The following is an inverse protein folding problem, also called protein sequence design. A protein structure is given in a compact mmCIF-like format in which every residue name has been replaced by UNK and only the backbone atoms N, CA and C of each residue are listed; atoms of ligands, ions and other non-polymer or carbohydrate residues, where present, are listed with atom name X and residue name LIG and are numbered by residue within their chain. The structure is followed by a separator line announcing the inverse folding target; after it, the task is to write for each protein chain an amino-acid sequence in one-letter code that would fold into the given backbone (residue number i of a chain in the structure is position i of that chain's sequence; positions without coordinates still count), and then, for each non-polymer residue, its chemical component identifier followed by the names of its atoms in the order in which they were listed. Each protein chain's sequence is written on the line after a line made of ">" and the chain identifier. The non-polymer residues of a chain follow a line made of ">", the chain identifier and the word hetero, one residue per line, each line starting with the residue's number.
data_IF_310062487016
#
_entry.id   IF_310062487016
#
_cell.length_a   1.000
_cell.length_b   1.000
_cell.length_c   1.000
_cell.angle_alpha   90.00
_cell.angle_beta   90.00
_cell.angle_gamma   90.00
#
_symmetry.space_group_name_H-M   'P 1'
#
loop_
_entity.id
_entity.type
_entity.pdbx_description
1 polymer ?
2 non-polymer ?
3 non-polymer ?
4 water ?
#
# COMPACT_ATOMS: atom_id res chain seq x y z
N UNK A 3 18.41 4.70 -12.15
CA UNK A 3 18.14 3.61 -11.16
C UNK A 3 16.71 3.65 -10.64
N UNK A 4 15.97 2.56 -10.84
CA UNK A 4 14.55 2.49 -10.45
C UNK A 4 14.24 1.42 -9.38
N UNK A 5 15.15 1.26 -8.43
CA UNK A 5 14.98 0.29 -7.35
C UNK A 5 13.88 0.71 -6.37
N UNK A 6 13.67 2.02 -6.19
CA UNK A 6 12.63 2.49 -5.28
C UNK A 6 11.24 2.19 -5.84
N UNK A 7 11.09 2.26 -7.15
CA UNK A 7 9.83 1.86 -7.78
C UNK A 7 9.56 0.37 -7.55
N UNK A 8 10.59 -0.45 -7.75
CA UNK A 8 10.49 -1.91 -7.54
C UNK A 8 10.12 -2.21 -6.10
N UNK A 9 10.73 -1.49 -5.17
CA UNK A 9 10.42 -1.64 -3.77
C UNK A 9 8.99 -1.17 -3.44
N UNK A 10 8.54 -0.08 -4.06
CA UNK A 10 7.14 0.39 -3.96
C UNK A 10 6.15 -0.73 -4.33
N UNK A 11 6.40 -1.38 -5.46
CA UNK A 11 5.54 -2.50 -5.92
C UNK A 11 5.53 -3.67 -4.94
N UNK A 12 6.70 -4.01 -4.40
CA UNK A 12 6.82 -5.08 -3.40
C UNK A 12 6.05 -4.76 -2.10
N UNK A 13 6.09 -3.51 -1.67
CA UNK A 13 5.45 -3.11 -0.42
C UNK A 13 3.98 -2.71 -0.57
N UNK A 14 3.57 -2.26 -1.74
CA UNK A 14 2.28 -1.55 -1.86
C UNK A 14 1.42 -1.92 -3.07
N UNK A 15 1.78 -2.97 -3.81
CA UNK A 15 0.98 -3.39 -4.98
C UNK A 15 0.64 -4.90 -4.95
N UNK A 16 -0.62 -5.20 -5.22
CA UNK A 16 -1.08 -6.58 -5.37
C UNK A 16 -2.24 -6.59 -6.35
N UNK A 17 -1.96 -7.04 -7.58
CA UNK A 17 -2.88 -6.88 -8.69
C UNK A 17 -4.28 -7.45 -8.44
N UNK A 18 -4.34 -8.71 -8.02
CA UNK A 18 -5.61 -9.46 -8.00
C UNK A 18 -5.71 -10.27 -6.70
N UNK A 19 -5.98 -9.60 -5.56
CA UNK A 19 -5.83 -10.24 -4.24
C UNK A 19 -6.82 -11.37 -3.97
N UNK A 20 -6.46 -12.32 -3.10
CA UNK A 20 -7.38 -13.39 -2.72
C UNK A 20 -8.04 -13.07 -1.39
N UNK A 21 -9.33 -12.71 -1.45
CA UNK A 21 -10.18 -12.32 -0.31
C UNK A 21 -9.46 -11.52 0.74
N UNK A 22 -9.86 -10.28 0.96
CA UNK A 22 -8.99 -9.32 1.65
C UNK A 22 -9.26 -9.32 3.13
N UNK A 23 -9.11 -10.50 3.74
CA UNK A 23 -9.45 -10.67 5.15
C UNK A 23 -8.17 -10.67 6.00
N UNK A 24 -8.29 -10.91 7.30
CA UNK A 24 -7.09 -10.94 8.16
C UNK A 24 -6.00 -11.91 7.66
N UNK A 25 -6.43 -13.13 7.28
CA UNK A 25 -5.52 -14.14 6.75
C UNK A 25 -4.83 -13.72 5.47
N UNK A 26 -5.52 -12.96 4.61
CA UNK A 26 -4.85 -12.32 3.48
C UNK A 26 -3.66 -11.45 3.93
N UNK A 27 -3.90 -10.58 4.92
CA UNK A 27 -2.89 -9.65 5.43
C UNK A 27 -1.70 -10.41 6.03
N UNK A 28 -2.00 -11.40 6.86
CA UNK A 28 -0.96 -12.20 7.50
C UNK A 28 -0.04 -12.92 6.50
N UNK A 29 -0.60 -13.35 5.38
CA UNK A 29 0.14 -14.07 4.37
C UNK A 29 0.96 -13.14 3.47
N UNK A 30 0.33 -12.09 2.93
CA UNK A 30 1.03 -11.19 2.03
C UNK A 30 2.15 -10.42 2.77
N UNK A 31 1.93 -10.05 4.02
CA UNK A 31 2.96 -9.33 4.78
C UNK A 31 4.22 -10.21 4.95
N UNK A 32 4.04 -11.52 5.20
CA UNK A 32 5.16 -12.49 5.22
C UNK A 32 5.82 -12.66 3.86
N UNK A 33 5.01 -12.88 2.85
CA UNK A 33 5.46 -13.08 1.47
C UNK A 33 6.30 -11.90 0.94
N UNK A 34 5.94 -10.67 1.32
CA UNK A 34 6.64 -9.48 0.84
C UNK A 34 7.80 -9.03 1.74
N UNK A 35 8.07 -9.78 2.82
CA UNK A 35 9.24 -9.57 3.68
C UNK A 35 9.08 -8.49 4.74
N UNK A 36 7.86 -8.29 5.22
CA UNK A 36 7.54 -7.14 6.06
C UNK A 36 7.25 -7.56 7.49
N UNK A 37 7.86 -8.65 7.95
CA UNK A 37 7.52 -9.22 9.26
C UNK A 37 8.70 -9.40 10.22
N UNK A 38 9.86 -8.83 9.92
CA UNK A 38 11.01 -8.95 10.84
C UNK A 38 11.80 -7.64 10.91
N UNK A 39 11.40 -6.68 11.75
CA UNK A 39 10.24 -6.74 12.65
C UNK A 39 8.88 -6.49 11.94
N UNK A 40 7.77 -6.70 12.66
CA UNK A 40 6.42 -6.55 12.09
C UNK A 40 6.16 -5.08 11.72
N UNK A 41 5.95 -4.78 10.45
CA UNK A 41 5.54 -3.43 10.06
C UNK A 41 4.20 -3.07 10.72
N UNK A 42 4.12 -1.89 11.33
CA UNK A 42 2.93 -1.54 12.11
C UNK A 42 1.67 -1.31 11.26
N UNK A 43 1.82 -0.70 10.10
CA UNK A 43 0.69 -0.43 9.18
C UNK A 43 1.22 -0.50 7.78
N UNK A 44 0.46 -1.11 6.87
CA UNK A 44 0.86 -1.19 5.47
C UNK A 44 -0.32 -1.36 4.52
N UNK A 45 -0.37 -0.55 3.47
CA UNK A 45 -1.52 -0.57 2.54
C UNK A 45 -1.10 -1.09 1.17
N UNK A 46 -1.90 -2.01 0.61
CA UNK A 46 -1.72 -2.50 -0.76
C UNK A 46 -2.78 -1.91 -1.70
N UNK A 47 -2.33 -1.47 -2.87
CA UNK A 47 -3.18 -0.98 -3.93
C UNK A 47 -3.45 -2.12 -4.92
N UNK A 48 -4.71 -2.29 -5.33
CA UNK A 48 -5.07 -3.35 -6.29
C UNK A 48 -5.36 -2.78 -7.67
N UNK A 49 -5.60 -3.66 -8.64
CA UNK A 49 -5.88 -3.24 -10.03
C UNK A 49 -4.58 -3.27 -10.84
N UNK A 50 -4.52 -2.46 -11.89
CA UNK A 50 -3.36 -2.47 -12.79
C UNK A 50 -2.32 -1.42 -12.41
N UNK A 51 -1.05 -1.69 -12.73
CA UNK A 51 0.04 -0.75 -12.47
C UNK A 51 -0.04 0.56 -13.21
N UNK A 52 -0.51 0.53 -14.46
CA UNK A 52 -0.51 1.75 -15.27
C UNK A 52 -1.31 2.89 -14.66
N UNK A 53 -2.41 2.57 -13.98
CA UNK A 53 -3.22 3.60 -13.27
C UNK A 53 -2.48 4.26 -12.11
N UNK A 54 -1.63 3.49 -11.43
CA UNK A 54 -0.81 3.98 -10.33
C UNK A 54 0.30 4.88 -10.86
N UNK A 55 1.00 4.43 -11.89
CA UNK A 55 2.07 5.25 -12.52
C UNK A 55 1.54 6.57 -13.05
N UNK A 56 0.29 6.57 -13.52
CA UNK A 56 -0.36 7.76 -14.04
C UNK A 56 -0.61 8.85 -13.01
N UNK A 57 -0.49 8.53 -11.72
CA UNK A 57 -0.66 9.52 -10.66
C UNK A 57 0.46 10.54 -10.76
N UNK A 58 1.60 10.07 -11.27
CA UNK A 58 2.77 10.91 -11.45
C UNK A 58 2.63 11.99 -12.54
N UNK A 59 1.61 11.89 -13.39
CA UNK A 59 1.29 12.85 -14.46
C UNK A 59 -0.04 13.57 -14.19
N UNK A 60 -0.34 14.58 -15.01
CA UNK A 60 -1.66 15.24 -14.99
C UNK A 60 -2.81 14.24 -15.27
N UNK A 61 -2.53 13.21 -16.06
CA UNK A 61 -3.52 12.16 -16.39
C UNK A 61 -4.31 11.61 -15.20
N UNK A 62 -3.63 11.28 -14.10
CA UNK A 62 -4.34 10.76 -12.93
C UNK A 62 -3.86 11.33 -11.61
N UNK A 63 -3.38 12.59 -11.60
CA UNK A 63 -2.87 13.17 -10.37
C UNK A 63 -2.92 14.68 -10.26
N UNK A 64 -2.86 15.17 -9.01
CA UNK A 64 -2.65 16.59 -8.68
C UNK A 64 -1.53 16.71 -7.65
N UNK A 65 -0.82 17.88 -7.63
CA UNK A 65 0.13 18.13 -6.55
C UNK A 65 -0.55 18.10 -5.21
N UNK A 66 0.18 17.76 -4.16
CA UNK A 66 -0.40 17.57 -2.86
C UNK A 66 0.60 17.91 -1.77
N UNK A 67 0.25 18.85 -0.90
CA UNK A 67 1.09 19.22 0.25
C UNK A 67 2.54 19.53 -0.17
N UNK A 68 3.56 19.05 0.55
CA UNK A 68 4.97 19.23 0.15
C UNK A 68 5.49 18.09 -0.74
N UNK A 69 5.32 18.31 -2.04
CA UNK A 69 5.91 17.47 -3.09
C UNK A 69 5.42 16.00 -3.01
N UNK A 70 4.12 15.83 -2.77
CA UNK A 70 3.43 14.56 -2.96
C UNK A 70 2.45 14.73 -4.11
N UNK A 71 1.79 13.63 -4.49
CA UNK A 71 0.80 13.64 -5.55
C UNK A 71 -0.41 12.87 -5.04
N UNK A 72 -1.61 13.33 -5.39
CA UNK A 72 -2.84 12.65 -4.97
C UNK A 72 -3.59 12.24 -6.21
N UNK A 73 -4.09 11.00 -6.24
CA UNK A 73 -4.78 10.53 -7.43
C UNK A 73 -6.15 11.13 -7.63
N UNK A 74 -6.51 11.26 -8.90
CA UNK A 74 -7.87 11.63 -9.30
C UNK A 74 -8.82 10.42 -9.21
N UNK A 75 -8.37 9.26 -9.68
CA UNK A 75 -9.20 8.06 -9.60
C UNK A 75 -9.18 7.45 -8.20
N UNK A 76 -10.19 6.63 -7.91
CA UNK A 76 -10.26 5.83 -6.67
C UNK A 76 -9.75 4.41 -6.94
N UNK A 77 -9.07 3.81 -5.96
CA UNK A 77 -8.50 2.48 -6.09
C UNK A 77 -9.05 1.58 -5.02
N UNK A 78 -9.22 0.30 -5.35
CA UNK A 78 -9.39 -0.73 -4.35
C UNK A 78 -8.07 -0.88 -3.60
N UNK A 79 -8.14 -0.84 -2.27
CA UNK A 79 -6.97 -0.98 -1.41
C UNK A 79 -7.28 -1.91 -0.24
N UNK A 80 -6.25 -2.42 0.40
CA UNK A 80 -6.40 -3.14 1.65
C UNK A 80 -5.33 -2.70 2.59
N UNK A 81 -5.74 -2.29 3.80
CA UNK A 81 -4.80 -1.86 4.83
C UNK A 81 -4.64 -2.96 5.88
N UNK A 82 -3.38 -3.32 6.15
CA UNK A 82 -3.02 -4.32 7.14
C UNK A 82 -2.42 -3.62 8.37
N UNK A 83 -3.11 -3.75 9.51
CA UNK A 83 -2.72 -3.12 10.76
C UNK A 83 -2.34 -4.17 11.83
N UNK A 84 -1.16 -4.00 12.41
CA UNK A 84 -0.64 -4.93 13.40
C UNK A 84 -1.45 -4.85 14.69
N UNK A 85 -1.78 -5.99 15.28
CA UNK A 85 -2.34 -5.98 16.64
C UNK A 85 -1.61 -6.96 17.55
N UNK A 86 -1.83 -6.80 18.85
CA UNK A 86 -0.98 -7.39 19.88
C UNK A 86 0.09 -6.38 20.25
N UNK A 87 0.62 -6.52 21.46
CA UNK A 87 1.64 -5.59 21.94
C UNK A 87 3.02 -5.75 21.32
N UNK A 88 3.32 -6.93 20.76
CA UNK A 88 4.71 -7.24 20.39
C UNK A 88 5.09 -6.74 18.99
N UNK A 89 6.31 -6.17 18.83
CA UNK A 89 6.83 -5.86 17.49
C UNK A 89 7.34 -7.04 16.66
N UNK A 90 7.45 -8.24 17.25
CA UNK A 90 8.14 -9.37 16.62
C UNK A 90 7.19 -10.52 16.25
N UNK A 91 7.55 -11.32 15.22
CA UNK A 91 6.67 -12.38 14.77
C UNK A 91 6.38 -13.47 15.84
N UNK A 92 5.26 -14.20 15.73
CA UNK A 92 4.29 -14.07 14.62
C UNK A 92 3.52 -12.74 14.63
N UNK A 93 3.32 -12.17 13.44
CA UNK A 93 2.65 -10.88 13.28
C UNK A 93 1.18 -11.12 12.91
N UNK A 94 0.28 -10.76 13.83
CA UNK A 94 -1.16 -10.80 13.58
C UNK A 94 -1.61 -9.44 13.02
N UNK A 95 -2.36 -9.48 11.91
CA UNK A 95 -2.86 -8.28 11.22
C UNK A 95 -4.40 -8.28 11.17
N UNK A 96 -4.98 -7.08 11.26
CA UNK A 96 -6.39 -6.85 10.97
C UNK A 96 -6.47 -6.18 9.61
N UNK A 97 -7.32 -6.70 8.73
CA UNK A 97 -7.46 -6.17 7.38
C UNK A 97 -8.61 -5.18 7.31
N UNK A 98 -8.38 -4.07 6.62
CA UNK A 98 -9.45 -3.11 6.29
C UNK A 98 -9.40 -2.84 4.78
N UNK A 99 -10.40 -3.34 4.06
CA UNK A 99 -10.50 -3.11 2.63
C UNK A 99 -11.19 -1.79 2.42
N UNK A 100 -10.84 -1.12 1.35
CA UNK A 100 -11.36 0.21 1.09
C UNK A 100 -11.33 0.55 -0.37
N UNK A 101 -11.90 1.72 -0.67
CA UNK A 101 -12.00 2.23 -2.05
C UNK A 101 -11.94 3.77 -2.00
N UNK A 102 -10.78 4.32 -2.36
CA UNK A 102 -10.57 5.78 -2.39
C UNK A 102 -9.33 6.16 -3.21
N UNK A 103 -9.09 7.46 -3.39
CA UNK A 103 -7.83 7.91 -4.03
C UNK A 103 -6.64 7.70 -3.10
N UNK A 104 -5.45 7.75 -3.67
CA UNK A 104 -4.23 7.48 -2.91
C UNK A 104 -3.22 8.60 -3.06
N UNK A 105 -2.36 8.73 -2.06
CA UNK A 105 -1.27 9.72 -2.08
C UNK A 105 0.07 9.01 -2.22
N UNK A 106 0.85 9.43 -3.21
CA UNK A 106 2.20 8.93 -3.42
C UNK A 106 3.23 10.05 -3.56
N UNK A 107 4.51 9.68 -3.53
CA UNK A 107 5.58 10.55 -4.05
C UNK A 107 6.17 9.90 -5.28
N UNK A 108 6.48 10.74 -6.26
CA UNK A 108 6.97 10.30 -7.55
C UNK A 108 8.41 10.77 -7.82
N UNK A 109 9.17 9.95 -8.54
CA UNK A 109 10.53 10.30 -8.99
C UNK A 109 10.68 9.74 -10.39
N UNK A 110 11.10 10.58 -11.32
CA UNK A 110 11.28 10.19 -12.73
C UNK A 110 10.03 9.48 -13.27
N UNK A 111 8.87 10.05 -12.96
CA UNK A 111 7.58 9.51 -13.41
C UNK A 111 7.13 8.20 -12.81
N UNK A 112 7.75 7.76 -11.72
CA UNK A 112 7.42 6.47 -11.09
C UNK A 112 7.15 6.70 -9.61
N UNK A 113 6.16 5.98 -9.03
CA UNK A 113 5.88 6.11 -7.59
C UNK A 113 6.95 5.43 -6.75
N UNK A 114 7.41 6.12 -5.70
CA UNK A 114 8.48 5.60 -4.85
C UNK A 114 8.15 5.60 -3.37
N UNK A 115 6.95 6.06 -3.01
CA UNK A 115 6.56 6.19 -1.63
C UNK A 115 5.03 6.21 -1.61
N UNK A 116 4.44 5.53 -0.64
CA UNK A 116 2.99 5.63 -0.37
C UNK A 116 2.83 6.35 0.95
N UNK A 117 2.03 7.41 0.97
CA UNK A 117 1.75 8.12 2.22
C UNK A 117 0.70 7.34 3.02
N UNK A 118 1.16 6.70 4.09
CA UNK A 118 0.31 5.84 4.91
C UNK A 118 -0.64 6.61 5.81
N UNK A 119 -0.41 7.92 5.98
CA UNK A 119 -1.20 8.73 6.91
C UNK A 119 -2.69 8.76 6.57
N UNK A 120 -3.03 8.66 5.29
CA UNK A 120 -4.45 8.67 4.95
C UNK A 120 -5.19 7.37 5.27
N UNK A 121 -4.45 6.30 5.60
CA UNK A 121 -5.06 5.01 5.98
C UNK A 121 -5.00 4.62 7.47
N UNK A 122 -4.51 5.51 8.35
CA UNK A 122 -4.40 5.18 9.79
C UNK A 122 -5.75 4.82 10.45
N UNK A 123 -6.84 5.41 9.98
CA UNK A 123 -8.19 5.12 10.50
C UNK A 123 -9.22 4.95 9.37
X LIG B 1 -14.95 2.33 2.93
X LIG B 1 -14.22 2.63 0.89
X LIG B 1 -14.35 3.00 2.06
X LIG B 1 -13.78 4.35 2.40
X LIG B 1 -13.39 4.99 1.18
X LIG B 1 -12.57 4.14 3.31
X LIG B 1 -11.60 3.34 2.62
X LIG B 1 -11.95 5.46 3.69
X LIG B 1 -10.73 5.63 3.45
X LIG B 1 -12.64 6.31 4.25
X LIG C 1 1.63 7.50 10.21
X LIG C 1 0.93 7.33 11.49
X LIG C 1 1.89 7.46 12.66
X LIG C 1 1.53 7.16 13.79
X LIG C 1 0.23 5.97 11.56
X LIG C 1 -0.80 5.53 10.13
#
# INVERSE_FOLDING_TARGET
>A
MQDNSRYTHFLTQHYDAKPQGRDDRYCESIMRRRGLTSPCKDINTFIHGNKRSIKAICENKNGNPHRENLRISKSSFQVTTCKLHGGSPWPPCQYRATAGFRNVVVACENGLPVHLDQSIFCRP
>B hetero
1 TLA O1 O11 C1 C2 O2 C3 O3 C4 O4 O41
>C hetero
1 GSH N2 CA2 C2 O2 CB2 SG2
#
